data_IF_616674835915
#
_entry.id   IF_616674835915
#
_cell.length_a   1.000
_cell.length_b   1.000
_cell.length_c   1.000
_cell.angle_alpha   90.00
_cell.angle_beta   90.00
_cell.angle_gamma   90.00
#
_symmetry.space_group_name_H-M   'P 1'
#
loop_
_entity.id
_entity.type
_entity.pdbx_description
1 polymer ?
#
# COMPACT_ATOMS: atom_id res chain seq x y z
N UNK A 1 5.70 0.42 19.61
CA UNK A 1 4.91 -1.38 19.66
C UNK A 1 5.05 -2.10 18.13
N UNK A 2 5.46 -3.54 17.90
CA UNK A 2 5.53 -3.53 16.72
C UNK A 2 4.18 -3.87 15.95
N UNK A 3 4.59 -3.17 14.55
CA UNK A 3 3.16 -2.64 13.78
C UNK A 3 2.15 -4.22 13.33
N UNK A 4 1.30 -4.09 13.64
CA UNK A 4 0.01 -5.12 13.32
C UNK A 4 0.49 -6.33 12.10
N UNK A 5 0.65 -7.64 12.14
CA UNK A 5 0.54 -8.53 10.88
C UNK A 5 -0.71 -8.73 10.92
N UNK A 6 -0.35 -8.56 8.75
CA UNK A 6 -1.86 -8.68 8.29
C UNK A 6 -1.20 -9.51 7.27
N UNK A 7 -2.35 -9.81 5.64
CA UNK A 7 -1.86 -10.41 4.77
C UNK A 7 -1.42 -9.90 3.99
N UNK A 8 -0.66 -10.52 3.50
CA UNK A 8 0.52 -9.23 1.95
C UNK A 8 0.54 -10.10 0.79
N UNK A 9 0.48 -9.18 -0.10
CA UNK A 9 0.72 -10.20 -1.16
C UNK A 9 1.95 -10.49 -1.91
N UNK A 10 3.03 -9.56 -0.82
CA UNK A 10 4.35 -9.54 -0.61
C UNK A 10 5.36 -9.24 -1.98
N UNK A 11 4.42 -9.45 -3.38
CA UNK A 11 4.95 -8.34 -4.55
C UNK A 11 4.28 -7.98 -5.16
N UNK A 12 3.76 -6.54 -4.53
CA UNK A 12 2.44 -5.66 -4.72
C UNK A 12 3.35 -4.73 -6.02
N UNK A 13 3.74 -4.85 -6.83
CA UNK A 13 4.06 -4.18 -8.13
C UNK A 13 3.14 -4.00 -8.71
N UNK A 14 3.08 -2.63 -9.54
CA UNK A 14 2.47 -2.45 -10.89
C UNK A 14 2.26 -2.92 -11.54
N UNK A 15 3.01 -3.95 -12.11
CA UNK A 15 3.00 -4.85 -13.42
C UNK A 15 1.83 -6.26 -12.51
N UNK A 16 1.64 -5.91 -11.16
CA UNK A 16 0.37 -7.23 -10.96
C UNK A 16 -0.78 -6.30 -10.52
N UNK A 17 -1.03 -4.95 -10.94
CA UNK A 17 -1.77 -4.05 -10.53
C UNK A 17 -2.69 -4.02 -12.44
N UNK A 18 -4.21 -4.58 -12.30
CA UNK A 18 -4.79 -4.41 -14.16
C UNK A 18 -5.62 -3.12 -12.91
N UNK A 19 -5.43 -1.97 -14.14
CA UNK A 19 -6.72 -1.11 -14.41
C UNK A 19 -7.69 -1.08 -14.97
N UNK A 20 -8.98 -0.90 -14.66
CA UNK A 20 -10.53 -0.58 -15.45
C UNK A 20 -10.39 0.82 -15.82
N UNK A 21 -11.41 1.01 -16.95
CA UNK A 21 -11.55 2.14 -18.12
C UNK A 21 -10.93 3.26 -17.28
N UNK A 22 -10.94 4.16 -18.08
CA UNK A 22 -10.84 5.49 -17.33
C UNK A 22 -11.85 6.11 -16.93
N UNK A 23 -11.62 6.35 -15.56
CA UNK A 23 -12.38 7.33 -14.49
C UNK A 23 -13.43 6.12 -13.83
N UNK A 24 -13.10 4.93 -13.76
CA UNK A 24 -13.51 3.82 -13.08
C UNK A 24 -13.60 3.73 -11.55
N UNK A 25 -11.49 3.76 -11.74
CA UNK A 25 -11.25 3.97 -10.50
C UNK A 25 -11.13 2.23 -10.12
N UNK A 26 -11.35 1.55 -10.87
CA UNK A 26 -10.99 -0.53 -10.58
C UNK A 26 -9.71 -0.75 -10.62
N UNK A 27 -9.16 -1.08 -9.95
CA UNK A 27 -7.91 -2.15 -9.75
C UNK A 27 -8.37 -3.25 -9.57
N UNK A 28 -7.50 -4.34 -10.01
CA UNK A 28 -7.38 -5.44 -9.51
C UNK A 28 -6.01 -6.08 -9.41
N UNK A 29 -5.72 -6.77 -8.59
CA UNK A 29 -4.75 -7.25 -8.35
C UNK A 29 -4.47 -8.69 -8.48
N UNK A 30 -3.17 -9.25 -9.51
CA UNK A 30 -3.11 -10.22 -9.80
C UNK A 30 -2.06 -10.97 -9.27
N UNK A 31 -1.57 -12.43 -9.55
CA UNK A 31 -0.61 -13.20 -8.81
C UNK A 31 0.00 -12.91 -7.58
N UNK A 32 -0.93 -13.93 -6.86
CA UNK A 32 -1.00 -14.10 -5.64
C UNK A 32 -0.21 -15.31 -5.28
N UNK A 33 0.61 -15.85 -6.20
CA UNK A 33 1.65 -16.92 -5.43
C UNK A 33 2.42 -16.89 -4.34
N UNK A 34 2.80 -15.67 -4.08
CA UNK A 34 3.90 -15.02 -3.14
C UNK A 34 2.72 -14.49 -2.07
N UNK A 35 1.60 -14.98 -1.62
CA UNK A 35 0.97 -14.84 -0.43
C UNK A 35 1.63 -14.99 0.69
N UNK A 36 1.97 -13.73 1.56
CA UNK A 36 2.11 -13.81 3.19
C UNK A 36 1.99 -13.26 4.40
N UNK A 37 2.24 -12.64 5.09
CA UNK A 37 2.20 -12.47 6.55
C UNK A 37 3.29 -11.19 6.77
N UNK A 38 2.80 -9.91 6.85
CA UNK A 38 3.82 -8.73 7.42
C UNK A 38 3.07 -7.58 7.93
N UNK A 39 3.55 -6.92 8.46
CA UNK A 39 3.73 -5.34 8.76
C UNK A 39 2.22 -4.63 7.46
N UNK A 40 1.14 -4.48 7.59
CA UNK A 40 -0.05 -4.04 6.25
C UNK A 40 0.78 -2.92 5.39
N UNK A 41 1.88 -1.70 5.95
CA UNK A 41 2.41 -0.91 5.15
C UNK A 41 3.57 -1.75 4.02
N UNK A 42 3.69 -2.39 4.73
CA UNK A 42 4.85 -3.44 3.64
C UNK A 42 4.39 -3.32 1.74
N UNK A 43 3.56 -4.09 1.71
CA UNK A 43 2.90 -3.55 0.37
C UNK A 43 2.65 -2.39 -0.42
N UNK A 44 2.44 -1.32 0.48
CA UNK A 44 2.52 -0.19 -0.22
C UNK A 44 3.76 0.04 -0.20
N UNK A 45 4.89 0.08 0.97
CA UNK A 45 6.17 0.62 0.38
C UNK A 45 6.59 -0.50 -0.95
N UNK A 46 6.72 -1.28 -1.04
CA UNK A 46 6.96 -2.34 -2.22
C UNK A 46 6.67 -1.20 -3.63
N UNK A 47 5.12 -1.17 -3.55
CA UNK A 47 4.79 -0.44 -4.64
C UNK A 47 4.81 0.86 -5.37
N UNK A 48 5.57 1.93 -3.94
CA UNK A 48 6.39 3.21 -3.63
C UNK A 48 7.73 2.91 -4.00
N UNK A 49 8.36 2.27 -3.37
CA UNK A 49 10.03 1.98 -3.84
C UNK A 49 10.20 1.02 -5.09
N UNK A 50 9.23 0.41 -5.75
CA UNK A 50 9.72 -0.46 -6.63
C UNK A 50 9.09 -0.15 -8.15
N UNK A 51 7.75 0.71 -7.98
CA UNK A 51 6.93 1.12 -9.11
C UNK A 51 7.26 2.61 -9.48
N UNK A 52 7.78 3.28 -8.94
CA UNK A 52 7.59 4.99 -9.11
C UNK A 52 9.06 5.22 -9.11
N UNK A 53 9.27 6.20 -10.31
CA UNK A 53 10.12 6.97 -9.84
C UNK A 53 10.72 7.86 -8.71
N UNK A 54 12.13 7.91 -8.44
CA UNK A 54 12.43 8.39 -7.45
C UNK A 54 12.31 9.79 -7.11
N UNK A 55 12.16 10.43 -7.67
CA UNK A 55 11.70 11.86 -7.70
C UNK A 55 10.74 12.47 -7.51
N UNK A 56 9.19 11.36 -8.09
CA UNK A 56 7.96 11.22 -7.64
C UNK A 56 7.37 10.68 -6.66
N UNK A 57 7.87 9.77 -6.59
CA UNK A 57 7.91 9.16 -5.01
C UNK A 57 8.09 10.65 -4.04
N UNK A 58 9.21 11.01 -3.80
CA UNK A 58 9.81 11.75 -2.76
C UNK A 58 8.80 12.75 -2.41
N UNK A 59 8.42 13.42 -3.90
CA UNK A 59 7.50 14.32 -4.02
C UNK A 59 5.93 14.19 -3.67
N UNK A 60 5.78 13.05 -3.45
CA UNK A 60 4.35 12.31 -3.12
C UNK A 60 4.28 11.23 -2.02
N UNK A 61 5.21 10.68 -1.22
CA UNK A 61 5.23 9.68 -0.69
C UNK A 61 3.98 10.11 0.75
N UNK A 62 4.54 10.87 1.33
CA UNK A 62 4.13 11.44 2.12
C UNK A 62 1.83 11.74 1.88
N UNK A 63 1.76 12.29 1.07
CA UNK A 63 0.55 12.14 0.83
C UNK A 63 -0.12 10.63 0.29
N UNK A 64 0.71 9.86 -0.71
CA UNK A 64 0.23 8.67 -0.38
C UNK A 64 0.05 7.96 0.80
N UNK A 65 1.13 7.96 1.49
CA UNK A 65 0.37 7.30 2.86
C UNK A 65 -0.60 7.67 3.54
N UNK A 66 -0.46 8.96 3.61
CA UNK A 66 -1.41 9.74 4.45
C UNK A 66 -3.01 9.10 3.81
N UNK A 67 -3.07 8.87 2.24
CA UNK A 67 -4.82 8.11 1.62
C UNK A 67 -4.50 6.92 2.18
N UNK A 68 -3.56 5.76 2.06
CA UNK A 68 -3.63 4.70 2.95
C UNK A 68 -4.13 4.86 3.78
N UNK A 69 -3.76 5.33 5.27
CA UNK A 69 -3.59 5.57 6.54
C UNK A 69 -5.52 5.82 6.62
N UNK A 70 -5.45 6.83 6.02
CA UNK A 70 -7.20 7.86 6.02
C UNK A 70 -8.08 6.89 5.74
N UNK A 71 -7.41 6.01 4.74
CA UNK A 71 -8.58 4.63 4.01
C UNK A 71 -8.77 3.56 5.54
N UNK A 72 -7.44 3.19 6.03
CA UNK A 72 -7.56 2.38 7.25
C UNK A 72 -8.66 2.81 8.44
N UNK A 73 -8.79 4.24 8.81
CA UNK A 73 -9.74 4.88 9.66
C UNK A 73 -11.08 4.72 9.64
N UNK A 74 -11.05 4.86 7.71
CA UNK A 74 -12.52 5.03 7.39
C UNK A 74 -12.69 4.08 7.71
N UNK A 75 -12.30 2.88 7.29
CA UNK A 75 -12.45 0.96 7.69
C UNK A 75 -12.59 0.64 8.78
N UNK A 76 -12.59 1.66 9.77
CA UNK A 76 -12.64 1.39 10.99
C UNK A 76 -11.30 0.76 12.25
N UNK A 77 -10.04 0.69 11.65
CA UNK A 77 -9.37 0.67 11.99
C UNK A 77 -8.63 1.80 13.15
N UNK A 78 -8.35 1.23 14.30
CA UNK A 78 -7.98 2.16 15.45
C UNK A 78 -6.95 1.53 16.48
N UNK A 79 -5.73 2.20 16.87
CA UNK A 79 -4.93 2.43 17.85
C UNK A 79 -3.60 2.14 16.66
N UNK A 80 -3.87 2.39 15.38
CA UNK A 80 -2.66 2.55 14.43
C UNK A 80 -2.75 3.80 13.50
N UNK A 81 -1.54 4.85 14.05
CA UNK A 81 -1.37 6.01 14.11
C UNK A 81 -0.63 6.17 12.59
N UNK A 82 -0.74 7.07 12.05
CA UNK A 82 -0.11 8.00 10.63
C UNK A 82 1.44 7.47 10.83
N UNK A 83 2.18 7.51 11.84
CA UNK A 83 3.67 7.86 11.63
C UNK A 83 4.22 5.99 11.81
N UNK A 84 3.45 5.42 12.53
CA UNK A 84 3.81 3.92 12.64
C UNK A 84 3.67 3.44 11.05
N UNK A 85 3.02 3.56 10.01
CA UNK A 85 3.25 3.69 8.67
C UNK A 85 4.19 3.89 7.97
N UNK A 86 4.95 4.42 8.75
CA UNK A 86 6.45 4.98 8.15
C UNK A 86 7.56 3.50 9.35
N UNK A 87 7.30 2.93 10.34
CA UNK A 87 7.77 1.98 10.91
C UNK A 87 8.10 0.66 10.60
#
# INVERSE_FOLDING_TARGET
ARSPWTIAHQDYRVENLMFGPEGSGEVMVIDWQGIGRGPGAYDLAYLLGGSMDVQLRRDNERDLVKAYHDQLVLSGITGYSFEQAFE
#
